data_IF_822150028279
#
_entry.id   IF_822150028279
#
_cell.length_a   1.000
_cell.length_b   1.000
_cell.length_c   1.000
_cell.angle_alpha   90.00
_cell.angle_beta   90.00
_cell.angle_gamma   90.00
#
_symmetry.space_group_name_H-M   'P 1'
#
loop_
_entity.id
_entity.type
_entity.pdbx_description
1 polymer ?
#
# COMPACT_ATOMS: atom_id res chain seq x y z
N UNK A 1 16.33 -14.53 20.52
CA UNK A 1 14.89 -14.11 20.31
C UNK A 1 14.56 -14.67 19.25
N UNK A 2 13.26 -15.22 19.56
CA UNK A 2 12.63 -15.99 18.10
C UNK A 2 11.56 -14.75 18.27
N UNK A 3 11.64 -14.04 17.43
CA UNK A 3 10.98 -13.24 16.65
C UNK A 3 9.34 -14.23 16.36
N UNK A 4 8.26 -13.71 17.48
CA UNK A 4 7.19 -14.35 16.88
C UNK A 4 6.27 -14.45 15.85
N UNK A 5 5.47 -15.20 15.40
CA UNK A 5 4.61 -15.13 14.16
C UNK A 5 4.71 -14.01 13.60
N UNK A 6 4.57 -13.12 12.02
CA UNK A 6 4.16 -12.18 11.90
C UNK A 6 2.73 -12.53 11.30
N UNK A 7 1.73 -11.36 11.13
CA UNK A 7 0.35 -11.53 10.53
C UNK A 7 0.43 -10.21 9.24
N UNK A 8 0.06 -10.96 8.35
CA UNK A 8 -0.05 -10.05 6.74
C UNK A 8 -1.00 -9.69 6.90
N UNK A 9 -1.96 -8.57 6.84
CA UNK A 9 -3.59 -8.65 6.84
C UNK A 9 -3.62 -7.35 5.01
N UNK A 10 -3.78 -8.44 4.00
CA UNK A 10 -3.85 -7.34 2.90
C UNK A 10 -5.63 -6.91 2.75
N UNK A 11 -5.94 -5.62 2.82
CA UNK A 11 -6.91 -4.71 3.31
C UNK A 11 -7.66 -4.10 1.27
N UNK A 12 -8.42 -5.13 0.86
CA UNK A 12 -8.69 -4.09 -0.77
C UNK A 12 -10.25 -3.68 -0.54
N UNK A 13 -10.48 -2.71 -1.41
CA UNK A 13 -11.70 -1.86 -1.20
C UNK A 13 -11.83 -1.37 -2.32
N UNK A 14 -12.90 -0.98 -3.04
CA UNK A 14 -13.57 -0.38 -3.71
C UNK A 14 -12.75 1.45 -3.60
N UNK A 15 -12.39 2.22 -5.01
CA UNK A 15 -11.60 3.34 -4.98
C UNK A 15 -13.12 4.01 -4.10
N UNK A 16 -12.18 5.40 -3.36
CA UNK A 16 -13.07 5.84 -2.17
C UNK A 16 -13.31 5.61 -1.16
N UNK A 17 -12.89 4.23 -0.99
CA UNK A 17 -13.62 3.52 0.41
C UNK A 17 -12.18 3.88 1.70
N UNK A 18 -12.73 4.21 2.35
CA UNK A 18 -11.62 4.67 3.59
C UNK A 18 -11.90 3.27 4.34
N UNK A 19 -11.04 2.81 4.04
CA UNK A 19 -9.78 1.86 4.45
C UNK A 19 -9.28 2.30 5.78
N UNK A 20 -8.95 3.76 5.93
CA UNK A 20 -8.43 3.82 6.96
C UNK A 20 -8.43 4.17 8.06
N UNK A 21 -10.07 5.36 8.22
CA UNK A 21 -10.81 5.93 9.08
C UNK A 21 -10.71 4.69 10.49
N UNK A 22 -11.45 3.66 10.21
CA UNK A 22 -12.26 2.87 11.60
C UNK A 22 -11.20 1.31 11.80
N UNK A 23 -10.92 1.03 10.27
CA UNK A 23 -10.06 -0.18 10.65
C UNK A 23 -8.86 -0.45 11.02
N UNK A 24 -8.27 0.24 10.91
CA UNK A 24 -6.79 0.45 11.21
C UNK A 24 -6.51 1.00 12.85
N UNK A 25 -7.20 1.60 13.55
CA UNK A 25 -7.60 1.56 14.88
C UNK A 25 -8.35 0.21 15.43
N UNK A 26 -8.88 -0.01 15.33
CA UNK A 26 -9.68 -1.38 15.52
C UNK A 26 -8.82 -3.11 15.39
N UNK A 27 -7.92 -2.85 13.89
CA UNK A 27 -6.95 -3.55 14.37
C UNK A 27 -5.65 -3.43 15.17
N UNK A 28 -5.60 -2.19 15.64
CA UNK A 28 -4.24 -1.51 16.89
C UNK A 28 -4.70 -2.38 17.75
N UNK A 29 -6.33 -2.02 18.39
CA UNK A 29 -6.70 -2.18 19.51
C UNK A 29 -7.16 -3.35 20.09
N UNK A 30 -7.49 -4.50 18.31
CA UNK A 30 -7.41 -5.32 18.98
C UNK A 30 -6.50 -6.33 18.80
N UNK A 31 -5.55 -6.38 17.99
CA UNK A 31 -4.47 -7.17 17.81
C UNK A 31 -3.51 -6.37 18.82
N UNK A 32 -3.46 -5.79 19.42
CA UNK A 32 -2.24 -4.74 20.28
C UNK A 32 -2.53 -5.71 22.01
N UNK A 33 -4.21 -6.01 21.63
CA UNK A 33 -4.78 -7.04 23.20
C UNK A 33 -3.03 -8.04 23.39
N UNK A 34 -3.02 -8.64 22.12
CA UNK A 34 -2.54 -10.20 21.48
C UNK A 34 -0.89 -10.26 21.76
N UNK A 35 -0.92 -8.46 21.92
CA UNK A 35 0.86 -7.85 21.98
C UNK A 35 1.92 -7.97 20.29
N UNK A 36 0.89 -8.00 19.35
CA UNK A 36 1.12 -7.26 18.09
C UNK A 36 1.46 -5.69 18.02
N UNK A 37 2.14 -5.25 17.37
CA UNK A 37 2.26 -3.88 17.00
C UNK A 37 1.95 -3.84 15.08
N UNK A 38 0.93 -3.28 14.73
CA UNK A 38 0.45 -3.06 13.70
C UNK A 38 1.27 -1.69 12.71
N UNK A 39 1.56 -2.77 11.90
CA UNK A 39 1.81 -1.08 10.74
C UNK A 39 1.41 -1.51 9.68
N UNK A 40 1.14 -0.12 9.11
CA UNK A 40 0.50 -0.04 7.68
C UNK A 40 1.80 -0.04 6.66
N UNK A 41 1.39 -0.77 5.58
CA UNK A 41 1.38 -0.66 4.15
C UNK A 41 1.28 -0.02 3.41
N UNK A 42 1.01 0.90 2.57
CA UNK A 42 0.01 1.62 1.68
C UNK A 42 0.59 1.36 0.11
N UNK A 43 0.17 0.64 -0.71
CA UNK A 43 0.79 0.20 -1.80
C UNK A 43 0.54 1.38 -2.50
N UNK A 44 -0.51 2.45 -2.92
CA UNK A 44 -0.72 3.34 -3.67
C UNK A 44 0.66 4.55 -3.17
N UNK A 45 1.10 4.50 -2.01
CA UNK A 45 2.57 5.68 -1.57
C UNK A 45 3.64 4.80 -1.85
N UNK A 46 3.83 3.56 -2.12
CA UNK A 46 4.94 2.81 -3.17
C UNK A 46 4.61 3.05 -4.33
N UNK A 47 3.83 3.21 -4.89
CA UNK A 47 3.65 3.08 -6.20
C UNK A 47 4.25 4.68 -6.27
N UNK A 48 3.74 5.75 -5.80
CA UNK A 48 4.44 7.07 -6.07
C UNK A 48 5.57 7.08 -6.44
N UNK A 49 6.85 6.49 -5.72
CA UNK A 49 8.04 6.26 -5.30
C UNK A 49 8.74 5.50 -6.60
N UNK A 50 7.91 5.07 -7.48
CA UNK A 50 8.47 4.22 -8.79
C UNK A 50 8.75 5.45 -9.71
N UNK A 51 9.28 5.03 -10.81
CA UNK A 51 9.55 5.74 -12.16
C UNK A 51 8.16 5.52 -13.04
N UNK A 52 7.41 4.87 -12.43
CA UNK A 52 6.34 4.83 -13.16
C UNK A 52 5.13 5.48 -13.04
N UNK A 53 5.16 6.07 -12.13
CA UNK A 53 4.50 6.96 -11.39
C UNK A 53 4.62 8.41 -12.21
N UNK A 54 3.68 9.01 -12.79
CA UNK A 54 3.61 10.38 -13.38
C UNK A 54 2.83 11.28 -12.74
N UNK A 55 2.86 12.31 -11.78
CA UNK A 55 1.81 13.10 -11.06
C UNK A 55 1.43 13.75 -11.98
N UNK A 56 -0.36 14.10 -11.41
CA UNK A 56 -1.19 14.54 -12.65
C UNK A 56 -0.27 16.45 -12.76
N UNK A 57 -1.05 16.85 -13.27
CA UNK A 57 -1.27 18.31 -13.37
C UNK A 57 -1.76 18.84 -12.06
N UNK A 58 -0.98 19.78 -11.30
CA UNK A 58 -1.24 20.61 -10.25
C UNK A 58 -0.90 19.52 -8.81
N UNK A 59 -0.60 18.19 -8.96
CA UNK A 59 -0.06 17.13 -8.30
C UNK A 59 -1.07 17.26 -7.14
N UNK A 60 -0.68 17.06 -5.75
CA UNK A 60 -1.82 16.91 -4.37
C UNK A 60 -2.51 17.88 -4.58
N UNK A 61 -2.58 19.19 -5.20
CA UNK A 61 -3.94 19.70 -5.50
C UNK A 61 -5.03 19.07 -6.89
N UNK A 62 -4.33 18.20 -7.62
CA UNK A 62 -5.22 18.02 -8.80
C UNK A 62 -6.35 17.40 -8.17
N UNK A 63 -8.02 16.93 -9.27
CA UNK A 63 -8.99 16.60 -8.86
C UNK A 63 -8.93 15.02 -8.18
N UNK A 64 -9.60 14.32 -7.45
CA UNK A 64 -9.58 13.59 -7.01
C UNK A 64 -9.35 12.13 -8.20
N UNK A 65 -10.20 12.35 -8.94
CA UNK A 65 -10.66 11.23 -10.18
C UNK A 65 -8.84 11.20 -10.51
N UNK A 66 -7.88 12.20 -11.31
CA UNK A 66 -7.04 11.84 -12.16
C UNK A 66 -6.20 11.59 -11.12
N UNK A 67 -6.16 11.45 -9.69
CA UNK A 67 -4.57 10.86 -8.84
C UNK A 67 -5.19 9.76 -9.25
N UNK A 68 -6.34 9.28 -8.80
CA UNK A 68 -6.62 8.35 -8.61
C UNK A 68 -5.97 7.52 -9.94
N UNK A 69 -6.48 8.00 -10.98
CA UNK A 69 -5.76 7.42 -12.14
C UNK A 69 -4.51 7.48 -13.03
N UNK A 70 -4.08 8.46 -11.77
CA UNK A 70 -2.16 8.41 -11.91
C UNK A 70 -1.78 7.14 -11.24
N UNK A 71 -2.48 6.90 -10.10
CA UNK A 71 -2.10 5.70 -9.26
C UNK A 71 -2.17 4.33 -9.89
N UNK A 72 -3.74 4.11 -10.97
CA UNK A 72 -3.88 3.18 -10.91
C UNK A 72 -3.11 3.00 -12.78
N UNK A 73 -2.68 3.93 -13.14
CA UNK A 73 -2.02 3.92 -14.66
C UNK A 73 -0.55 3.12 -14.13
N UNK A 74 0.10 4.17 -12.88
CA UNK A 74 1.34 3.77 -12.60
C UNK A 74 1.45 2.60 -11.94
N UNK A 75 0.58 1.94 -11.55
CA UNK A 75 -0.03 -0.02 -11.18
C UNK A 75 0.40 -0.56 -12.51
N UNK A 76 -0.41 -0.61 -13.51
CA UNK A 76 -0.38 -1.14 -14.58
C UNK A 76 1.02 -0.79 -15.74
N UNK A 77 1.37 0.59 -15.54
CA UNK A 77 2.56 0.40 -16.34
C UNK A 77 3.63 -0.39 -15.80
N UNK A 78 3.88 -0.88 -14.39
CA UNK A 78 4.96 -0.94 -13.51
C UNK A 78 4.68 -2.48 -14.00
N UNK A 79 3.19 -3.47 -13.99
CA UNK A 79 3.04 -4.40 -14.36
C UNK A 79 3.34 -4.85 -15.64
N UNK A 80 2.54 -4.54 -16.88
CA UNK A 80 3.52 -4.20 -17.94
C UNK A 80 5.08 -4.41 -18.27
N UNK A 81 5.94 -3.10 -17.50
CA UNK A 81 7.16 -2.81 -17.74
C UNK A 81 7.89 -4.34 -17.45
N UNK A 82 7.69 -4.78 -16.00
CA UNK A 82 7.78 -6.21 -15.60
C UNK A 82 7.53 -7.29 -15.69
N UNK A 83 6.81 -7.13 -17.20
CA UNK A 83 6.00 -8.44 -17.36
C UNK A 83 5.27 -9.52 -16.16
N UNK A 84 4.67 -8.74 -15.27
CA UNK A 84 4.32 -9.94 -13.78
C UNK A 84 3.12 -9.00 -13.35
N UNK A 85 2.07 -9.60 -12.96
CA UNK A 85 0.76 -9.05 -12.73
C UNK A 85 0.67 -9.12 -11.11
N UNK A 86 1.77 -10.03 -10.44
CA UNK A 86 2.55 -9.59 -9.38
C UNK A 86 3.14 -8.38 -8.70
N UNK A 87 3.64 -7.26 -9.92
CA UNK A 87 4.28 -6.38 -9.92
C UNK A 87 4.84 -5.78 -8.84
N UNK A 88 3.09 -4.95 -8.23
CA UNK A 88 2.56 -3.88 -7.23
C UNK A 88 2.60 -4.54 -6.17
N UNK A 89 2.30 -6.45 -5.87
CA UNK A 89 2.74 -6.66 -4.38
C UNK A 89 3.81 -7.22 -4.10
N UNK A 90 5.04 -6.83 -4.94
CA UNK A 90 6.63 -7.02 -4.85
C UNK A 90 6.89 -5.85 -3.86
N UNK A 91 6.82 -4.60 -4.10
CA UNK A 91 6.56 -3.63 -3.61
C UNK A 91 6.19 -3.98 -2.15
N UNK A 92 5.25 -3.95 -1.71
CA UNK A 92 5.00 -4.65 -0.27
C UNK A 92 5.51 -5.45 0.09
N UNK A 93 6.51 -6.39 -0.58
CA UNK A 93 7.49 -7.01 0.09
C UNK A 93 8.43 -6.78 0.35
N UNK A 94 9.26 -5.81 -0.60
CA UNK A 94 10.11 -4.84 -0.26
C UNK A 94 10.26 -4.30 0.86
N UNK A 95 8.52 -3.25 0.89
CA UNK A 95 9.05 -2.77 1.76
C UNK A 95 9.08 -3.65 3.51
N UNK A 96 7.86 -4.81 3.50
CA UNK A 96 7.93 -5.79 4.40
C UNK A 96 9.21 -5.88 4.99
N UNK A 97 9.90 -6.39 3.81
CA UNK A 97 11.93 -6.77 3.99
C UNK A 97 12.46 -5.75 4.79
N UNK A 98 12.34 -4.94 4.24
CA UNK A 98 13.11 -3.44 4.86
C UNK A 98 12.13 -3.10 6.14
N UNK A 99 11.13 -3.70 7.04
CA UNK A 99 10.95 -3.19 8.06
C UNK A 99 11.55 -3.98 8.90
N UNK A 100 11.60 -5.52 8.68
CA UNK A 100 12.39 -6.85 9.11
C UNK A 100 14.04 -5.85 8.93
N UNK A 101 14.44 -6.00 10.18
CA UNK A 101 15.84 -5.95 10.34
C UNK A 101 16.52 -6.89 10.34
#
# INVERSE_FOLDING_TARGET
>A
MHDGPELVIGLIGAVGTDLRGDILPDLRKHLGKAGYEVILVRLSELIRGTACFDAPEGGDAAPEDMRIDAHMAAGDRLRQDLDRGDAVALLALGRIRALRR
#
